data_IF_450594343608
#
_entry.id   IF_450594343608
#
_cell.length_a   1.000
_cell.length_b   1.000
_cell.length_c   1.000
_cell.angle_alpha   90.00
_cell.angle_beta   90.00
_cell.angle_gamma   90.00
#
_symmetry.space_group_name_H-M   'P 1'
#
loop_
_entity.id
_entity.type
_entity.pdbx_description
1 polymer ?
#
# COMPACT_ATOMS: atom_id res chain seq x y z
N UNK A 1 -21.40 -1.22 33.78
CA UNK A 1 -21.27 -1.70 32.50
C UNK A 1 -19.32 -2.58 32.62
N UNK A 2 -19.70 -3.43 32.07
CA UNK A 2 -18.41 -4.34 32.18
C UNK A 2 -18.00 -4.03 30.56
N UNK A 3 -16.77 -3.78 30.15
CA UNK A 3 -16.44 -4.05 28.77
C UNK A 3 -17.08 -5.09 27.82
N UNK A 4 -17.38 -6.16 28.68
CA UNK A 4 -18.08 -7.35 28.17
C UNK A 4 -19.62 -7.27 27.77
N UNK A 5 -19.73 -6.14 28.70
CA UNK A 5 -21.65 -5.91 28.27
C UNK A 5 -21.82 -4.32 27.23
N UNK A 6 -20.71 -4.09 26.36
CA UNK A 6 -20.81 -3.10 25.14
C UNK A 6 -20.53 -3.92 23.87
N UNK A 7 -21.74 -4.06 23.03
CA UNK A 7 -21.52 -4.69 21.72
C UNK A 7 -20.35 -4.08 20.60
N UNK A 8 -19.53 -4.41 20.23
CA UNK A 8 -18.90 -3.84 18.83
C UNK A 8 -19.74 -2.45 18.12
N UNK A 9 -19.42 -1.81 17.51
CA UNK A 9 -19.64 -1.08 16.63
C UNK A 9 -19.50 -1.62 15.15
N UNK A 10 -20.16 -0.64 14.00
CA UNK A 10 -19.98 -0.46 13.15
C UNK A 10 -18.67 -0.24 12.11
N UNK A 11 -17.76 0.65 13.23
CA UNK A 11 -16.60 0.89 12.84
C UNK A 11 -15.65 -0.15 13.38
N UNK A 12 -15.69 -0.37 14.64
CA UNK A 12 -14.91 -1.48 15.33
C UNK A 12 -14.69 -2.41 14.72
N UNK A 13 -16.25 -3.63 14.15
CA UNK A 13 -16.11 -4.64 13.71
C UNK A 13 -15.61 -4.22 12.37
N UNK A 14 -15.54 -3.42 11.25
CA UNK A 14 -14.92 -2.62 9.77
C UNK A 14 -13.38 -2.84 10.49
N UNK A 15 -12.67 -2.22 11.41
CA UNK A 15 -11.64 -2.17 11.98
C UNK A 15 -10.43 -3.60 12.03
N UNK A 16 -11.28 -4.20 12.82
CA UNK A 16 -11.07 -5.30 13.77
C UNK A 16 -10.67 -6.12 12.01
N UNK A 17 -12.45 -6.65 11.70
CA UNK A 17 -12.02 -7.18 10.44
C UNK A 17 -10.97 -7.18 9.16
N UNK A 18 -10.97 -5.54 8.67
CA UNK A 18 -10.01 -5.60 7.44
C UNK A 18 -8.48 -5.30 7.77
N UNK A 19 -8.44 -5.24 9.10
CA UNK A 19 -7.06 -5.58 10.11
C UNK A 19 -6.68 -6.98 10.18
N UNK A 20 -7.21 -7.93 10.18
CA UNK A 20 -7.62 -9.16 10.54
C UNK A 20 -6.75 -9.78 9.19
N UNK A 21 -7.69 -9.81 7.91
CA UNK A 21 -7.75 -9.85 6.89
C UNK A 21 -6.36 -9.38 6.17
N UNK A 22 -5.66 -8.48 6.39
CA UNK A 22 -4.45 -7.70 5.64
C UNK A 22 -3.49 -8.23 6.29
N UNK A 23 -3.42 -8.42 7.78
CA UNK A 23 -2.29 -9.36 8.81
C UNK A 23 -1.82 -10.97 8.39
N UNK A 24 -3.02 -11.48 8.47
CA UNK A 24 -2.66 -12.76 7.84
C UNK A 24 -2.41 -13.17 6.06
N UNK A 25 -2.93 -11.93 5.81
CA UNK A 25 -2.27 -12.10 4.06
C UNK A 25 -0.53 -11.90 3.87
N UNK A 26 -0.54 -10.54 4.78
CA UNK A 26 0.79 -10.43 5.36
C UNK A 26 2.02 -10.91 5.29
N UNK A 27 1.10 -12.14 6.72
CA UNK A 27 1.91 -12.99 7.30
C UNK A 27 2.66 -13.79 6.39
N UNK A 28 2.17 -15.02 5.16
CA UNK A 28 2.45 -15.65 4.09
C UNK A 28 3.44 -15.18 3.34
N UNK A 29 3.61 -13.67 3.01
CA UNK A 29 4.55 -12.89 2.59
C UNK A 29 5.81 -12.99 3.40
N UNK A 30 5.90 -12.99 4.60
CA UNK A 30 6.90 -12.97 5.64
C UNK A 30 7.29 -13.96 6.18
N UNK A 31 6.78 -15.32 6.24
CA UNK A 31 6.72 -16.98 6.39
C UNK A 31 7.94 -16.80 4.95
N UNK A 32 7.79 -16.89 3.79
CA UNK A 32 8.31 -16.74 2.66
C UNK A 32 9.92 -16.03 2.72
N UNK A 33 9.35 -14.91 2.99
CA UNK A 33 10.95 -13.97 2.84
C UNK A 33 11.84 -14.48 3.54
N UNK A 34 11.14 -14.83 5.17
CA UNK A 34 12.30 -15.02 6.33
C UNK A 34 12.89 -16.24 5.89
N UNK A 35 13.19 -17.25 5.35
CA UNK A 35 13.42 -18.57 4.71
C UNK A 35 14.49 -17.92 3.83
N UNK A 36 14.35 -17.45 2.90
CA UNK A 36 15.48 -16.90 2.20
C UNK A 36 16.23 -16.02 1.99
N UNK A 37 16.23 -15.12 3.08
CA UNK A 37 16.78 -13.70 3.47
C UNK A 37 18.46 -14.08 3.26
N UNK A 38 19.36 -13.81 2.81
CA UNK A 38 20.78 -13.90 3.35
C UNK A 38 21.39 -12.97 3.87
N UNK A 39 21.13 -11.59 3.48
CA UNK A 39 21.59 -9.98 4.10
C UNK A 39 20.87 -10.17 5.66
N UNK A 40 21.79 -10.04 7.12
CA UNK A 40 21.14 -10.35 8.26
C UNK A 40 20.48 -9.11 8.73
N UNK A 41 21.71 -7.85 8.31
CA UNK A 41 20.78 -6.77 8.79
C UNK A 41 18.98 -6.40 8.14
N UNK A 42 18.62 -7.16 6.85
CA UNK A 42 17.40 -7.34 6.51
C UNK A 42 16.71 -8.67 7.25
N UNK A 43 17.52 -9.01 7.85
CA UNK A 43 16.76 -10.55 8.33
C UNK A 43 16.09 -9.88 9.20
N UNK A 44 16.89 -9.14 10.39
CA UNK A 44 16.65 -8.54 11.59
C UNK A 44 15.51 -7.50 11.43
N UNK A 45 15.34 -6.57 10.68
CA UNK A 45 14.28 -5.82 10.23
C UNK A 45 12.92 -6.84 10.07
N UNK A 46 13.13 -7.84 8.69
CA UNK A 46 12.07 -8.79 9.13
C UNK A 46 11.23 -9.02 9.60
N UNK A 47 11.89 -9.90 10.51
CA UNK A 47 11.97 -10.94 11.94
C UNK A 47 11.36 -9.52 12.81
N UNK A 48 11.11 -8.88 13.13
CA UNK A 48 10.23 -7.55 13.74
C UNK A 48 9.23 -6.90 13.03
N UNK A 49 9.08 -6.91 11.84
CA UNK A 49 8.27 -7.60 11.38
C UNK A 49 7.24 -8.20 11.34
N UNK A 50 7.66 -9.29 11.10
CA UNK A 50 6.76 -10.45 11.40
C UNK A 50 6.14 -10.99 12.86
N UNK A 51 7.27 -11.10 13.60
CA UNK A 51 7.08 -10.46 14.92
C UNK A 51 5.63 -10.18 15.62
N UNK A 52 5.41 -8.88 15.26
CA UNK A 52 4.99 -7.76 14.92
C UNK A 52 3.35 -8.09 14.53
N UNK A 53 3.07 -9.00 13.09
CA UNK A 53 2.10 -9.20 12.51
C UNK A 53 1.64 -10.06 13.22
N UNK A 54 1.90 -11.26 13.43
CA UNK A 54 1.88 -12.62 14.46
C UNK A 54 1.37 -12.00 15.61
N UNK A 55 1.51 -11.23 16.14
CA UNK A 55 1.18 -10.15 17.60
C UNK A 55 -0.49 -9.97 17.06
N UNK A 56 -0.31 -9.00 16.22
CA UNK A 56 -1.28 -8.72 16.00
C UNK A 56 -2.69 -9.36 15.84
N UNK A 57 -2.22 -10.25 14.79
CA UNK A 57 -3.46 -11.63 14.23
C UNK A 57 -3.77 -12.19 15.52
N UNK A 58 -2.66 -12.28 16.54
CA UNK A 58 -3.24 -13.44 18.22
C UNK A 58 -4.15 -12.33 18.62
N UNK A 59 -4.21 -10.84 18.75
CA UNK A 59 -4.31 -10.39 19.73
C UNK A 59 -5.90 -10.32 19.12
N UNK A 60 -6.52 -9.86 17.85
CA UNK A 60 -7.48 -9.97 17.04
C UNK A 60 -8.28 -10.74 17.49
N UNK A 61 -8.08 -12.05 17.25
CA UNK A 61 -8.44 -13.23 17.59
C UNK A 61 -9.04 -13.19 19.08
N UNK A 62 -8.08 -13.07 19.98
CA UNK A 62 -8.63 -12.89 21.01
C UNK A 62 -9.78 -11.83 21.43
N UNK A 63 -9.55 -10.62 20.48
CA UNK A 63 -10.71 -9.78 20.64
C UNK A 63 -11.83 -10.19 20.03
N UNK A 64 -12.24 -10.93 18.53
CA UNK A 64 -13.26 -11.57 18.52
C UNK A 64 -13.61 -13.09 19.31
N UNK A 65 -13.01 -13.55 19.98
CA UNK A 65 -13.19 -14.71 20.87
C UNK A 65 -13.75 -14.48 22.07
N UNK A 66 -13.56 -13.20 22.81
CA UNK A 66 -13.98 -12.61 24.07
C UNK A 66 -15.16 -11.55 23.77
N UNK A 67 -15.62 -11.01 22.70
CA UNK A 67 -16.67 -10.76 21.80
C UNK A 67 -17.93 -11.68 21.30
N UNK A 68 -17.35 -13.41 21.68
CA UNK A 68 -18.06 -14.33 20.67
C UNK A 68 -18.54 -14.35 19.04
N UNK A 69 -17.68 -13.26 18.60
CA UNK A 69 -17.69 -13.02 17.12
C UNK A 69 -17.32 -13.85 16.63
N UNK A 70 -17.06 -14.54 15.25
CA UNK A 70 -16.84 -15.23 14.28
C UNK A 70 -15.23 -14.83 13.89
N UNK A 71 -14.30 -15.51 14.26
CA UNK A 71 -12.97 -15.38 14.30
C UNK A 71 -12.73 -15.67 11.92
N UNK A 72 -12.42 -14.56 11.59
CA UNK A 72 -12.46 -14.66 9.95
C UNK A 72 -11.49 -15.74 9.58
N UNK A 73 -11.53 -16.33 8.33
CA UNK A 73 -10.78 -17.56 7.81
C UNK A 73 -9.18 -17.27 7.53
N UNK A 74 -9.40 -15.87 6.78
CA UNK A 74 -8.53 -15.24 6.60
C UNK A 74 -7.17 -16.16 5.21
N UNK A 75 -6.23 -15.89 5.36
CA UNK A 75 -5.07 -16.63 4.51
C UNK A 75 -4.53 -17.26 5.80
N UNK A 76 -3.65 -18.57 5.00
CA UNK A 76 -2.61 -18.99 6.16
C UNK A 76 -1.66 -20.14 5.19
N UNK A 77 -1.00 -21.18 6.03
CA UNK A 77 0.23 -22.06 5.42
C UNK A 77 -0.16 -22.40 4.16
N UNK A 78 -1.62 -22.18 3.40
CA UNK A 78 -1.88 -23.00 2.59
C UNK A 78 -2.04 -21.73 1.13
N UNK A 79 -2.07 -20.99 1.64
CA UNK A 79 -1.81 -19.93 -0.09
C UNK A 79 -0.39 -19.65 0.49
N UNK A 80 0.45 -19.97 1.03
CA UNK A 80 2.22 -20.07 0.74
C UNK A 80 2.71 -21.44 0.48
N UNK A 81 3.77 -21.28 -0.22
CA UNK A 81 4.76 -22.21 -0.41
C UNK A 81 6.10 -22.27 0.25
N UNK A 82 6.56 -22.91 0.96
CA UNK A 82 7.72 -22.59 1.77
C UNK A 82 8.94 -23.52 1.11
N UNK A 83 8.96 -23.85 0.04
CA UNK A 83 10.30 -24.73 -0.37
C UNK A 83 10.35 -24.34 -2.07
N UNK A 84 10.04 -23.51 -2.80
CA UNK A 84 10.21 -22.77 -3.41
C UNK A 84 11.44 -21.48 -3.26
N UNK A 85 12.24 -21.56 -4.53
CA UNK A 85 13.42 -20.48 -4.13
C UNK A 85 12.60 -18.83 -4.32
N UNK A 86 13.24 -17.80 -4.07
CA UNK A 86 12.61 -16.61 -3.69
C UNK A 86 12.20 -16.24 -4.72
N UNK A 87 11.43 -14.99 -4.74
CA UNK A 87 10.92 -14.48 -6.02
C UNK A 87 11.17 -13.31 -6.25
N UNK A 88 11.51 -12.88 -5.48
CA UNK A 88 12.12 -11.38 -5.04
C UNK A 88 13.56 -11.02 -4.52
N UNK A 89 14.55 -10.13 -4.74
CA UNK A 89 15.49 -10.32 -3.64
C UNK A 89 15.46 -10.18 -2.44
N UNK A 90 16.77 -9.82 -1.68
CA UNK A 90 16.55 -8.88 -0.12
C UNK A 90 16.26 -7.16 -0.05
N UNK A 91 16.69 -6.71 -1.11
CA UNK A 91 16.82 -5.41 -1.33
C UNK A 91 14.88 -5.14 -1.76
N UNK A 92 14.47 -5.59 -2.45
CA UNK A 92 13.13 -6.01 -2.58
C UNK A 92 12.52 -5.94 -1.46
N UNK A 93 13.09 -7.14 -0.46
CA UNK A 93 12.21 -7.06 0.65
C UNK A 93 12.20 -5.82 2.14
N UNK A 94 13.68 -5.63 1.94
CA UNK A 94 13.45 -4.43 2.28
C UNK A 94 13.03 -2.99 2.01
N UNK A 95 12.34 -2.69 0.75
CA UNK A 95 11.75 -2.13 0.36
C UNK A 95 10.64 -2.18 0.49
N UNK A 96 10.01 -3.41 0.46
CA UNK A 96 8.41 -4.42 0.64
C UNK A 96 7.92 -3.74 1.75
N UNK A 97 9.11 -3.96 3.21
CA UNK A 97 8.62 -3.71 4.54
C UNK A 97 8.94 -2.13 4.92
N UNK A 98 9.95 -1.10 4.34
CA UNK A 98 9.56 -0.31 4.42
C UNK A 98 8.42 0.75 3.98
N UNK A 99 7.80 0.18 2.69
CA UNK A 99 6.63 0.82 1.93
C UNK A 99 5.51 0.07 2.66
N UNK A 100 5.35 -0.87 3.31
CA UNK A 100 4.34 -1.63 3.69
C UNK A 100 4.36 -0.95 4.84
N UNK A 101 5.32 -0.65 5.87
CA UNK A 101 5.20 0.63 7.13
C UNK A 101 4.84 1.97 6.87
N UNK A 102 5.02 2.26 5.39
CA UNK A 102 3.74 3.99 5.16
C UNK A 102 2.50 3.68 5.28
N UNK A 103 2.08 2.02 4.54
CA UNK A 103 0.77 1.57 4.19
C UNK A 103 -0.38 1.11 5.52
N UNK A 104 0.83 0.92 6.19
CA UNK A 104 0.22 0.17 8.09
C UNK A 104 0.09 1.29 9.11
N UNK A 105 0.94 2.38 8.93
CA UNK A 105 0.70 3.35 9.66
C UNK A 105 -0.13 4.22 9.26
N UNK A 106 -0.63 4.68 7.74
CA UNK A 106 -1.96 5.58 7.16
C UNK A 106 -2.86 4.62 8.03
N UNK A 107 -2.70 2.76 7.79
CA UNK A 107 -4.02 2.28 8.20
C UNK A 107 -4.35 1.97 9.55
N UNK A 108 -3.63 2.01 10.67
CA UNK A 108 -3.71 2.56 11.88
C UNK A 108 -3.77 3.61 12.37
N UNK A 109 -3.43 4.48 11.86
CA UNK A 109 -4.06 6.12 11.98
C UNK A 109 -5.27 6.30 12.02
N UNK A 110 -5.50 5.76 10.30
CA UNK A 110 -7.11 6.11 9.75
C UNK A 110 -8.02 5.66 11.02
N UNK A 111 -7.72 4.06 11.54
CA UNK A 111 -8.76 3.06 12.04
C UNK A 111 -8.79 3.86 13.54
N UNK A 112 -8.38 4.06 14.30
CA UNK A 112 -7.83 4.57 15.17
C UNK A 112 -8.38 5.81 15.36
N UNK A 113 -9.17 6.69 14.63
CA UNK A 113 -9.44 7.48 14.75
C UNK A 113 -11.44 7.62 14.69
N UNK A 114 -11.23 6.11 14.50
CA UNK A 114 -12.78 5.90 14.13
C UNK A 114 -13.69 4.91 15.25
N UNK A 115 -12.42 4.47 16.36
CA UNK A 115 -12.93 3.01 17.29
C UNK A 115 -13.15 3.63 18.51
N UNK A 116 -13.81 3.70 19.58
CA UNK A 116 -14.24 3.92 20.82
C UNK A 116 -14.25 3.18 22.14
N UNK A 117 -14.29 1.84 21.80
CA UNK A 117 -14.03 0.84 22.92
C UNK A 117 -12.93 0.58 23.36
N UNK A 118 -12.64 0.66 24.41
CA UNK A 118 -11.27 0.89 25.27
C UNK A 118 -9.79 0.02 24.89
N UNK A 119 -10.42 -1.03 24.97
CA UNK A 119 -9.51 -2.44 24.28
C UNK A 119 -8.99 -2.17 23.03
N UNK A 120 -10.41 -2.25 22.27
CA UNK A 120 -9.89 -1.92 20.86
C UNK A 120 -9.19 -0.47 20.44
N UNK A 121 -9.62 0.45 21.18
CA UNK A 121 -8.62 1.82 20.84
C UNK A 121 -7.39 1.46 21.23
N UNK A 122 -7.19 0.92 22.35
CA UNK A 122 -5.89 0.10 23.14
C UNK A 122 -5.13 -0.54 22.32
N UNK A 123 -5.44 -1.42 21.20
CA UNK A 123 -5.30 -2.49 20.26
C UNK A 123 -4.44 -1.30 19.17
N UNK A 124 -5.63 -0.68 18.45
CA UNK A 124 -4.97 0.33 17.44
C UNK A 124 -3.84 1.46 17.79
N UNK A 125 -3.87 1.69 19.09
CA UNK A 125 -2.97 2.74 19.67
C UNK A 125 -1.78 2.30 19.84
N UNK A 126 -1.39 1.00 20.21
CA UNK A 126 -0.27 0.47 20.32
C UNK A 126 0.25 -0.22 19.17
N UNK A 127 -0.89 -0.78 18.22
CA UNK A 127 -0.50 -1.28 17.30
C UNK A 127 -0.06 0.33 15.78
N UNK A 128 -0.43 1.31 15.91
CA UNK A 128 -0.07 2.38 15.60
C UNK A 128 1.68 2.92 16.01
N UNK A 129 1.77 2.70 16.90
CA UNK A 129 3.47 3.16 17.68
C UNK A 129 4.59 2.01 17.55
N UNK A 130 3.70 0.84 17.68
CA UNK A 130 4.52 0.01 16.73
C UNK A 130 4.85 -0.33 15.91
N UNK A 131 4.10 0.22 15.11
CA UNK A 131 4.35 0.36 13.32
C UNK A 131 5.30 1.77 13.25
N UNK A 132 5.36 2.63 13.37
CA UNK A 132 5.69 3.62 13.55
C UNK A 132 7.41 3.01 13.50
N UNK A 133 8.07 2.76 14.86
CA UNK A 133 9.10 1.91 15.20
C UNK A 133 9.47 0.84 14.24
N UNK A 134 8.62 -0.06 13.67
CA UNK A 134 9.34 -0.58 12.40
C UNK A 134 9.39 0.27 10.94
N UNK A 135 8.77 1.09 10.60
CA UNK A 135 8.76 1.71 9.96
C UNK A 135 10.49 2.78 9.48
N UNK A 136 10.28 3.11 10.90
CA UNK A 136 11.73 4.08 11.13
C UNK A 136 12.84 3.48 10.84
N UNK A 137 12.63 1.68 11.36
CA UNK A 137 13.93 0.86 11.55
C UNK A 137 14.15 0.77 9.91
N UNK A 138 13.06 0.29 9.27
CA UNK A 138 13.23 -0.04 7.59
C UNK A 138 14.07 1.14 6.82
N UNK A 139 13.37 2.62 7.37
CA UNK A 139 13.74 3.53 6.73
C UNK A 139 15.27 3.94 6.56
N UNK A 140 15.83 3.47 8.12
CA UNK A 140 16.93 4.13 8.12
C UNK A 140 18.22 2.80 7.66
N UNK A 141 17.70 2.04 7.70
CA UNK A 141 18.52 0.84 6.53
C UNK A 141 18.55 0.85 5.31
N UNK A 142 17.39 1.24 4.98
CA UNK A 142 17.79 1.59 3.42
C UNK A 142 18.19 3.23 3.52
N UNK A 143 18.46 3.85 4.53
CA UNK A 143 19.47 4.99 4.04
C UNK A 143 20.92 4.54 4.29
N UNK A 144 21.14 3.92 5.51
CA UNK A 144 22.04 3.54 5.39
C UNK A 144 23.03 2.18 4.44
N UNK A 145 21.98 1.39 4.08
CA UNK A 145 22.25 1.15 2.25
C UNK A 145 22.58 1.65 1.54
N UNK A 146 22.17 3.29 0.84
CA UNK A 146 21.99 4.04 0.40
C UNK A 146 21.05 3.38 -0.97
N UNK A 147 20.04 2.62 -0.62
CA UNK A 147 18.78 2.31 -1.37
C UNK A 147 17.56 2.89 -1.53
N UNK A 148 17.28 4.38 -0.49
CA UNK A 148 16.32 4.68 -0.49
C UNK A 148 16.43 5.83 -1.23
N UNK A 149 15.04 5.86 -2.11
CA UNK A 149 14.50 6.57 -3.40
C UNK A 149 14.37 8.31 -2.61
N UNK A 150 15.11 9.32 -3.49
CA UNK A 150 15.18 10.51 -2.81
C UNK A 150 14.07 11.32 -3.72
N UNK A 151 13.23 12.00 -3.14
CA UNK A 151 12.63 12.95 -3.73
C UNK A 151 13.15 14.14 -4.19
N UNK A 152 12.59 14.98 -5.32
CA UNK A 152 13.02 15.62 -5.92
C UNK A 152 13.68 17.15 -5.08
N UNK A 153 14.90 17.51 -5.24
CA UNK A 153 15.16 18.92 -4.26
C UNK A 153 14.95 20.00 -5.10
N UNK A 154 14.62 21.06 -4.39
CA UNK A 154 14.55 22.61 -4.38
C UNK A 154 15.36 23.48 -4.53
N UNK A 155 15.51 24.55 -4.48
CA UNK A 155 16.57 25.66 -4.01
C UNK A 155 15.49 26.46 -2.60
N UNK A 156 15.79 25.92 -1.29
CA UNK A 156 15.05 26.83 -0.39
C UNK A 156 14.70 28.45 -0.68
N UNK A 157 13.35 28.67 -0.50
CA UNK A 157 13.06 30.27 -0.83
C UNK A 157 13.58 30.96 0.37
N UNK A 158 14.48 32.18 -0.53
CA UNK A 158 14.83 33.24 0.56
C UNK A 158 13.77 34.04 1.78
N UNK A 159 12.37 33.67 1.24
CA UNK A 159 11.41 34.87 1.90
C UNK A 159 10.09 34.38 1.67
N UNK A 160 9.06 34.54 2.72
CA UNK A 160 7.73 34.02 2.03
C UNK A 160 6.80 34.66 1.43
N UNK A 161 6.46 34.46 0.30
CA UNK A 161 5.82 34.68 -0.81
C UNK A 161 4.37 34.80 -1.04
N UNK A 162 3.82 35.47 -1.15
CA UNK A 162 2.05 36.00 -1.25
C UNK A 162 1.86 36.25 -2.66
N UNK A 163 0.77 35.25 -2.33
CA UNK A 163 0.04 35.37 -4.31
C UNK A 163 -0.69 36.81 -3.94
N UNK A 164 -0.44 37.32 -4.85
CA UNK A 164 -1.07 38.64 -5.24
C UNK A 164 -2.17 38.92 -6.08
N UNK A 165 -3.15 39.41 -5.27
CA UNK A 165 -4.49 39.47 -6.50
C UNK A 165 -3.84 40.48 -7.84
N UNK A 166 -4.43 39.50 -8.75
CA UNK A 166 -3.91 39.81 -10.48
C UNK A 166 -5.66 39.04 -10.90
N UNK A 167 -6.23 39.54 -11.60
CA UNK A 167 -7.24 38.73 -12.49
C UNK A 167 -7.12 37.66 -13.27
N UNK A 168 -5.33 37.95 -13.68
CA UNK A 168 -4.65 37.02 -14.30
C UNK A 168 -4.15 35.89 -13.31
N UNK A 169 -3.95 36.08 -11.99
CA UNK A 169 -3.33 34.99 -11.29
C UNK A 169 -4.40 33.74 -10.93
N UNK A 170 -5.59 33.99 -10.80
CA UNK A 170 -6.74 33.41 -10.77
C UNK A 170 -6.27 31.99 -11.95
N UNK A 171 -5.94 32.97 -13.38
CA UNK A 171 -5.92 31.75 -14.10
C UNK A 171 -3.95 31.37 -14.45
N UNK A 172 -3.59 31.78 -13.52
CA UNK A 172 -2.23 31.33 -13.24
C UNK A 172 -2.01 29.95 -12.71
N UNK A 173 -2.76 30.49 -11.00
CA UNK A 173 -2.75 29.09 -10.08
C UNK A 173 -3.65 27.98 -10.41
N UNK A 174 -4.87 28.62 -11.36
CA UNK A 174 -5.32 27.76 -11.58
C UNK A 174 -5.09 27.54 -13.45
N UNK A 175 -3.84 27.57 -14.26
CA UNK A 175 -3.48 27.77 -15.16
C UNK A 175 -2.96 26.34 -15.21
N UNK A 176 -2.69 26.14 -16.98
CA UNK A 176 -2.36 24.69 -17.04
C UNK A 176 -0.41 25.13 -17.22
N UNK A 177 -0.57 26.03 -17.52
CA UNK A 177 1.51 27.21 -17.39
C UNK A 177 1.98 27.19 -16.07
N UNK A 178 1.89 27.32 -14.60
CA UNK A 178 2.54 27.44 -14.02
C UNK A 178 3.31 26.44 -13.72
N UNK A 179 4.78 26.56 -12.80
CA UNK A 179 5.71 25.61 -12.35
C UNK A 179 4.97 24.94 -10.78
N UNK A 180 4.99 23.51 -10.96
CA UNK A 180 5.10 22.56 -10.18
C UNK A 180 5.26 23.27 -8.66
N UNK A 181 4.24 23.53 -8.07
CA UNK A 181 4.37 23.55 -6.41
C UNK A 181 5.34 22.60 -5.50
N UNK A 182 5.76 22.73 -4.61
CA UNK A 182 6.02 21.16 -3.63
C UNK A 182 5.10 20.38 -2.98
N UNK A 183 3.89 20.75 -3.23
CA UNK A 183 3.22 19.90 -2.65
C UNK A 183 2.37 19.13 -3.66
N UNK A 184 2.68 19.58 -5.26
CA UNK A 184 2.31 18.66 -5.80
C UNK A 184 3.27 17.85 -6.70
N UNK A 185 4.90 18.43 -6.71
CA UNK A 185 6.06 17.75 -7.36
C UNK A 185 6.17 16.65 -5.76
N UNK A 186 5.76 16.58 -4.42
CA UNK A 186 5.92 16.00 -3.49
C UNK A 186 5.19 14.37 -3.92
N UNK A 187 3.97 14.81 -4.17
CA UNK A 187 2.57 14.04 -4.50
C UNK A 187 2.76 13.05 -5.66
N UNK A 188 3.07 13.71 -7.29
CA UNK A 188 3.42 13.24 -8.03
C UNK A 188 4.66 12.33 -8.19
N UNK A 189 5.96 12.34 -6.72
CA UNK A 189 7.22 10.99 -6.79
C UNK A 189 6.74 10.55 -6.17
N UNK A 190 5.88 10.38 -5.27
CA UNK A 190 5.41 8.91 -4.34
C UNK A 190 3.95 8.22 -5.14
N UNK A 191 3.38 9.11 -6.09
CA UNK A 191 2.62 8.32 -6.54
C UNK A 191 3.42 7.37 -7.72
N UNK A 192 4.64 8.06 -8.37
CA UNK A 192 5.52 7.34 -9.47
C UNK A 192 6.19 6.33 -8.70
N UNK A 193 6.93 6.41 -7.73
CA UNK A 193 7.27 5.79 -6.67
C UNK A 193 7.06 4.50 -6.30
N UNK A 194 5.33 4.69 -5.74
CA UNK A 194 4.66 3.49 -5.53
C UNK A 194 4.32 2.57 -6.87
N UNK A 195 3.78 3.20 -7.90
CA UNK A 195 3.51 2.22 -8.88
C UNK A 195 4.67 1.92 -9.48
N UNK A 196 5.91 2.22 -9.32
CA UNK A 196 7.43 1.67 -10.19
C UNK A 196 7.25 0.44 -8.95
N UNK A 197 6.83 0.15 -7.91
CA UNK A 197 7.52 -0.89 -7.05
C UNK A 197 6.41 -2.10 -7.16
N UNK A 198 4.98 -1.10 -7.73
CA UNK A 198 3.67 -2.44 -7.95
C UNK A 198 4.16 -2.85 -9.32
N UNK A 199 4.83 -2.17 -9.98
CA UNK A 199 5.20 -2.80 -11.07
C UNK A 199 6.55 -3.48 -11.26
N UNK A 200 7.55 -3.73 -10.11
CA UNK A 200 8.34 -4.83 -9.90
C UNK A 200 7.94 -6.10 -9.17
N UNK A 201 6.48 -5.64 -8.61
CA UNK A 201 5.92 -6.73 -7.97
C UNK A 201 5.02 -7.83 -8.97
N UNK A 202 4.63 -6.79 -9.34
CA UNK A 202 3.59 -7.14 -10.93
C UNK A 202 4.43 -8.60 -12.16
N UNK A 203 5.37 -7.68 -11.90
CA UNK A 203 6.93 -8.58 -12.83
C UNK A 203 7.43 -9.93 -12.83
N UNK A 204 7.15 -10.08 -10.96
CA UNK A 204 6.93 -10.97 -10.03
C UNK A 204 6.07 -12.11 -10.32
N UNK A 205 4.65 -11.33 -9.97
CA UNK A 205 4.12 -12.79 -9.81
C UNK A 205 3.43 -12.67 -11.45
N UNK A 206 3.30 -12.13 -12.51
CA UNK A 206 3.46 -12.53 -13.65
C UNK A 206 4.33 -13.65 -14.50
N UNK A 207 5.52 -13.80 -13.68
CA UNK A 207 6.87 -14.73 -14.02
C UNK A 207 6.33 -16.16 -13.68
N UNK A 208 5.91 -15.89 -12.51
CA UNK A 208 5.13 -17.29 -11.58
C UNK A 208 3.85 -17.73 -11.86
N UNK A 209 2.75 -16.99 -12.45
CA UNK A 209 1.11 -16.93 -12.51
C UNK A 209 1.30 -18.59 -13.38
N UNK A 210 0.38 -19.00 -12.91
CA UNK A 210 -0.14 -20.09 -13.91
C UNK A 210 -1.72 -19.77 -14.71
N UNK A 211 -2.30 -19.25 -13.85
CA UNK A 211 -4.03 -19.25 -14.09
C UNK A 211 -3.83 -17.89 -14.86
N UNK A 212 -4.81 -18.26 -16.09
CA UNK A 212 -5.10 -17.22 -17.34
C UNK A 212 -5.40 -16.12 -16.57
N UNK A 213 -6.85 -16.02 -15.87
CA UNK A 213 -7.78 -15.05 -15.70
C UNK A 213 -6.77 -14.10 -14.70
N UNK A 214 -5.93 -15.08 -14.02
CA UNK A 214 -5.33 -14.14 -12.97
C UNK A 214 -4.29 -13.43 -13.51
N UNK A 215 -3.38 -14.14 -14.64
CA UNK A 215 -2.63 -13.12 -15.16
C UNK A 215 -2.66 -11.88 -16.30
N UNK A 216 -3.89 -12.33 -16.93
CA UNK A 216 -4.59 -11.32 -17.36
C UNK A 216 -4.90 -10.27 -16.47
N UNK A 217 -5.22 -10.44 -15.38
CA UNK A 217 -6.02 -9.35 -14.03
C UNK A 217 -4.85 -8.60 -13.80
N UNK A 218 -3.36 -9.40 -13.66
CA UNK A 218 -1.92 -8.76 -13.08
C UNK A 218 -1.86 -8.17 -14.51
N UNK A 219 -2.13 -8.14 -15.69
CA UNK A 219 -1.23 -7.74 -16.95
C UNK A 219 -1.79 -6.58 -16.97
N UNK A 220 -3.38 -6.59 -17.24
CA UNK A 220 -4.24 -4.94 -17.06
C UNK A 220 -3.32 -4.16 -15.64
N UNK A 221 -3.36 -4.27 -14.46
CA UNK A 221 -2.56 -3.74 -13.78
C UNK A 221 -1.28 -3.19 -13.88
N UNK A 222 -0.42 -3.98 -14.38
CA UNK A 222 0.87 -3.60 -15.27
C UNK A 222 0.81 -2.34 -16.08
N UNK A 223 -0.37 -2.39 -17.17
CA UNK A 223 -0.21 -1.70 -17.88
C UNK A 223 -0.74 -0.61 -17.17
N UNK A 224 -1.77 -0.41 -16.58
CA UNK A 224 -2.51 0.99 -15.49
C UNK A 224 -1.20 1.67 -15.00
N UNK A 225 -0.08 0.92 -14.38
CA UNK A 225 0.93 1.63 -13.53
C UNK A 225 1.74 2.12 -14.33
N UNK A 226 2.02 1.51 -15.95
CA UNK A 226 3.02 1.93 -16.54
C UNK A 226 2.14 3.13 -17.20
N UNK A 227 1.48 3.43 -17.59
CA UNK A 227 0.39 4.37 -17.90
C UNK A 227 0.60 5.70 -16.81
N UNK A 228 -0.27 5.30 -15.71
CA UNK A 228 0.51 6.61 -14.49
C UNK A 228 1.76 7.30 -14.31
N UNK A 229 2.74 6.04 -14.42
CA UNK A 229 4.14 6.81 -14.40
C UNK A 229 4.26 7.41 -15.71
N UNK A 230 4.17 6.68 -16.85
CA UNK A 230 4.36 7.80 -18.11
C UNK A 230 3.79 9.14 -17.97
N UNK A 231 2.50 9.35 -17.86
CA UNK A 231 1.73 10.56 -17.98
C UNK A 231 2.46 11.52 -16.67
N UNK A 232 2.42 10.93 -15.51
CA UNK A 232 3.12 11.80 -14.33
C UNK A 232 4.32 12.29 -14.98
N UNK A 233 5.32 11.20 -14.98
CA UNK A 233 6.88 11.86 -15.79
C UNK A 233 6.68 13.06 -17.08
N UNK A 234 5.83 12.85 -17.64
CA UNK A 234 5.90 13.97 -19.00
C UNK A 234 4.93 15.04 -18.34
N UNK A 235 4.00 15.26 -17.09
CA UNK A 235 4.48 16.53 -16.44
C UNK A 235 5.20 16.88 -15.64
N UNK A 236 6.11 16.18 -15.11
CA UNK A 236 7.42 16.54 -14.43
C UNK A 236 8.69 17.13 -15.42
N UNK A 237 8.39 16.77 -16.16
CA UNK A 237 9.76 17.09 -17.97
C UNK A 237 9.03 18.33 -18.55
N UNK A 238 7.75 18.20 -18.35
CA UNK A 238 7.12 19.92 -18.69
C UNK A 238 7.23 21.05 -17.83
N UNK A 239 8.14 20.25 -16.46
CA UNK A 239 8.08 21.81 -15.77
C UNK A 239 9.70 21.40 -15.82
N UNK A 240 10.60 21.30 -16.81
CA UNK A 240 11.97 20.91 -16.60
C UNK A 240 12.54 20.33 -15.91
N UNK A 241 12.01 18.99 -15.01
CA UNK A 241 12.60 18.38 -14.05
C UNK A 241 12.77 17.13 -15.06
N UNK A 242 13.77 16.05 -14.26
CA UNK A 242 13.97 14.83 -14.88
C UNK A 242 12.91 13.93 -14.46
N UNK A 243 12.49 12.74 -15.53
CA UNK A 243 11.68 11.85 -15.16
C UNK A 243 12.28 11.28 -13.59
N UNK A 244 11.52 10.57 -12.93
CA UNK A 244 11.81 9.65 -11.81
C UNK A 244 11.66 8.16 -12.44
N UNK A 245 12.71 7.62 -11.95
CA UNK A 245 12.19 6.03 -11.75
C UNK A 245 13.04 5.16 -10.97
N UNK A 246 12.15 5.63 -9.50
CA UNK A 246 13.16 5.24 -8.61
C UNK A 246 13.89 3.99 -8.11
N UNK A 247 13.22 2.78 -8.57
CA UNK A 247 13.53 1.06 -8.28
C UNK A 247 14.31 0.96 -9.66
N UNK A 248 14.82 -0.30 -8.51
CA UNK A 248 15.68 -0.92 -9.71
C UNK A 248 14.86 -2.47 -9.76
N UNK A 249 14.97 -3.10 -11.04
CA UNK A 249 14.88 -4.63 -11.61
C UNK A 249 15.34 -5.36 -10.01
N UNK A 250 14.21 -5.89 -8.92
CA UNK A 250 14.50 -6.46 -8.08
C UNK A 250 13.87 -7.68 -8.30
N UNK A 251 13.42 -8.27 -8.99
CA UNK A 251 12.58 -9.95 -9.40
C UNK A 251 13.98 -11.31 -9.43
N UNK A 252 13.92 -12.02 -9.57
CA UNK A 252 15.14 -13.06 -9.46
C UNK A 252 14.22 -13.92 -10.58
N UNK A 253 15.35 -15.18 -10.72
CA UNK A 253 15.25 -16.27 -11.97
C UNK A 253 13.72 -17.22 -11.62
N UNK A 254 13.48 -16.96 -10.52
CA UNK A 254 12.38 -18.31 -10.14
C UNK A 254 11.28 -18.26 -11.07
N UNK A 255 11.10 -19.52 -11.51
CA UNK A 255 10.12 -19.62 -11.77
C UNK A 255 8.49 -20.41 -11.73
N UNK A 256 8.62 -21.00 -10.21
CA UNK A 256 7.91 -21.28 -8.92
C UNK A 256 6.70 -20.22 -8.50
N UNK A 257 5.83 -20.67 -8.21
CA UNK A 257 4.79 -19.41 -7.21
C UNK A 257 5.13 -19.61 -5.83
N UNK A 258 5.71 -19.18 -5.06
CA UNK A 258 5.50 -19.60 -3.65
C UNK A 258 4.32 -18.64 -2.81
N UNK A 259 3.35 -18.07 -4.03
CA UNK A 259 2.01 -17.59 -3.62
C UNK A 259 0.51 -18.21 -4.03
N UNK A 260 -0.20 -18.36 -3.54
CA UNK A 260 -1.40 -19.06 -3.86
C UNK A 260 -2.19 -17.66 -5.11
N UNK A 261 -2.78 -18.02 -5.72
CA UNK A 261 -3.32 -17.24 -7.16
C UNK A 261 -4.53 -15.90 -5.73
N UNK A 262 -4.82 -16.67 -5.00
CA UNK A 262 -6.04 -15.95 -4.52
C UNK A 262 -5.06 -14.91 -3.57
N UNK A 263 -4.34 -15.08 -2.79
CA UNK A 263 -3.30 -14.38 -2.15
C UNK A 263 -2.57 -12.95 -3.00
N UNK A 264 -2.05 -13.39 -4.06
CA UNK A 264 -2.07 -12.51 -5.51
C UNK A 264 -2.98 -11.42 -5.97
N UNK A 265 -4.22 -12.20 -6.09
CA UNK A 265 -5.35 -11.15 -6.46
C UNK A 265 -5.36 -10.52 -5.30
N UNK A 266 -5.71 -11.16 -4.37
CA UNK A 266 -5.92 -9.89 -3.15
C UNK A 266 -5.09 -9.15 -2.42
N UNK A 267 -3.51 -8.87 -2.72
CA UNK A 267 -2.58 -7.87 -2.39
C UNK A 267 -2.83 -7.04 -3.43
N UNK A 268 -2.65 -6.86 -4.93
CA UNK A 268 -3.14 -6.43 -5.89
C UNK A 268 -4.49 -5.53 -5.70
N UNK A 269 -5.34 -6.29 -5.76
CA UNK A 269 -6.58 -5.43 -5.57
C UNK A 269 -6.67 -4.45 -3.70
N UNK A 270 -5.95 -4.92 -2.87
CA UNK A 270 -6.06 -4.10 -1.56
C UNK A 270 -4.64 -2.98 -1.89
N UNK A 271 -3.90 -3.44 -2.74
CA UNK A 271 -2.74 -2.16 -3.49
C UNK A 271 -3.64 -0.93 -4.28
N UNK A 272 -4.56 -1.55 -4.65
CA UNK A 272 -5.00 -0.61 -5.54
C UNK A 272 -5.89 0.21 -4.94
N UNK A 273 -6.59 -0.26 -3.93
CA UNK A 273 -8.03 0.18 -2.70
C UNK A 273 -6.93 1.34 -2.37
N UNK A 274 -5.15 1.03 -1.97
CA UNK A 274 -4.70 2.25 -1.16
C UNK A 274 -4.14 2.74 -2.48
N UNK A 275 -4.23 2.47 -4.06
CA UNK A 275 -3.83 3.45 -4.83
C UNK A 275 -4.70 4.20 -5.32
N UNK A 276 -5.90 4.20 -5.01
CA UNK A 276 -7.18 4.92 -5.10
C UNK A 276 -7.32 6.10 -3.79
N UNK A 277 -6.67 5.96 -2.68
CA UNK A 277 -6.99 6.94 -1.24
C UNK A 277 -5.38 7.77 -1.86
N UNK A 278 -4.66 7.36 -2.08
CA UNK A 278 -3.75 8.25 -2.40
C UNK A 278 -3.96 9.15 -3.96
N UNK A 279 -4.62 8.44 -4.95
CA UNK A 279 -5.06 9.91 -5.95
C UNK A 279 -5.77 10.55 -5.48
N UNK A 280 -6.97 10.35 -4.43
CA UNK A 280 -7.86 11.35 -4.47
C UNK A 280 -7.33 12.16 -3.52
N UNK A 281 -6.07 11.77 -2.65
CA UNK A 281 -5.60 12.66 -1.70
C UNK A 281 -4.54 13.53 -2.84
N UNK A 282 -3.70 13.41 -3.70
CA UNK A 282 -3.22 14.25 -4.57
C UNK A 282 -4.18 15.58 -5.43
N UNK A 283 -5.66 14.53 -5.83
CA UNK A 283 -6.44 15.82 -5.93
C UNK A 283 -6.12 17.08 -5.07
N UNK A 284 -6.41 16.85 -3.99
CA UNK A 284 -6.88 17.88 -3.00
C UNK A 284 -5.34 18.71 -2.88
N UNK A 285 -4.63 18.30 -2.74
CA UNK A 285 -3.07 18.58 -2.32
C UNK A 285 -2.87 19.91 -3.99
N UNK A 286 -3.74 19.37 -5.26
CA UNK A 286 -3.53 20.14 -6.66
C UNK A 286 -4.01 21.24 -6.69
N UNK A 287 -3.47 21.98 -7.22
CA UNK A 287 -4.42 23.54 -7.63
C UNK A 287 -4.18 23.60 -9.12
N UNK A 288 -2.87 23.05 -9.52
CA UNK A 288 -3.28 22.97 -11.29
C UNK A 288 -4.13 22.42 -11.86
N UNK A 289 -4.74 22.90 -12.64
CA UNK A 289 -5.95 22.14 -13.31
C UNK A 289 -5.58 20.90 -13.79
N UNK A 290 -4.91 20.92 -14.90
CA UNK A 290 -4.48 20.17 -15.46
C UNK A 290 -4.31 18.82 -15.01
N UNK A 291 -3.15 19.01 -13.76
CA UNK A 291 -2.62 17.55 -12.94
C UNK A 291 -4.27 16.92 -12.10
N UNK A 292 -5.21 18.40 -11.61
CA UNK A 292 -6.59 17.79 -11.00
C UNK A 292 -7.07 17.18 -12.01
N UNK A 293 -7.27 17.20 -12.91
CA UNK A 293 -8.05 16.56 -14.37
C UNK A 293 -7.50 15.03 -14.51
N UNK A 294 -6.02 15.33 -14.49
CA UNK A 294 -5.31 14.01 -14.73
C UNK A 294 -5.32 12.79 -13.95
N UNK A 295 -5.27 13.19 -12.56
CA UNK A 295 -5.63 12.30 -11.19
C UNK A 295 -6.99 12.11 -11.32
N UNK A 296 -7.81 12.91 -11.61
CA UNK A 296 -9.70 12.59 -11.47
C UNK A 296 -9.60 11.88 -12.74
N UNK A 297 -8.88 11.75 -13.88
CA UNK A 297 -9.18 10.45 -14.95
C UNK A 297 -8.61 9.21 -14.58
N UNK A 298 -7.13 9.18 -13.81
CA UNK A 298 -6.49 7.79 -12.47
C UNK A 298 -7.73 7.60 -12.29
N UNK A 299 -8.27 7.96 -11.06
CA UNK A 299 -9.35 7.66 -10.22
C UNK A 299 -10.22 6.59 -10.92
N UNK A 300 -10.84 6.82 -12.00
CA UNK A 300 -11.58 6.30 -12.77
C UNK A 300 -11.04 5.07 -13.39
N UNK A 301 -10.17 4.94 -13.62
CA UNK A 301 -9.17 4.07 -14.51
C UNK A 301 -9.35 3.18 -13.52
N UNK A 302 -8.32 3.11 -11.94
CA UNK A 302 -8.00 2.56 -10.82
C UNK A 302 -9.33 2.39 -10.18
N UNK A 303 -10.85 2.83 -10.31
CA UNK A 303 -11.86 2.40 -9.59
C UNK A 303 -12.27 0.66 -10.47
N UNK A 304 -11.85 1.17 -11.98
CA UNK A 304 -12.64 0.10 -12.76
C UNK A 304 -11.55 -0.90 -12.68
N UNK A 305 -10.66 -1.22 -12.50
CA UNK A 305 -9.29 -1.80 -12.30
C UNK A 305 -9.88 -2.70 -10.85
N UNK A 306 -10.25 -1.91 -10.06
CA UNK A 306 -10.47 -2.39 -8.44
C UNK A 306 -12.02 -3.35 -8.94
N UNK A 307 -12.83 -2.65 -9.28
CA UNK A 307 -13.92 -3.46 -9.60
C UNK A 307 -13.64 -5.33 -10.53
N UNK A 308 -12.87 -5.33 -11.13
CA UNK A 308 -12.49 -6.21 -11.78
C UNK A 308 -11.47 -7.11 -11.11
N UNK A 309 -11.07 -6.89 -9.94
CA UNK A 309 -10.42 -7.80 -8.83
C UNK A 309 -11.31 -8.01 -8.38
N UNK A 310 -12.11 -7.30 -7.43
CA UNK A 310 -13.58 -7.82 -6.75
C UNK A 310 -14.23 -8.69 -7.42
N UNK A 311 -14.58 -8.51 -8.60
CA UNK A 311 -15.40 -9.73 -9.54
C UNK A 311 -14.56 -10.66 -9.45
N UNK A 312 -13.52 -10.95 -9.87
CA UNK A 312 -12.38 -12.26 -9.80
C UNK A 312 -12.91 -13.06 -8.77
N UNK A 313 -12.78 -12.23 -7.36
CA UNK A 313 -12.29 -12.88 -6.16
C UNK A 313 -13.65 -13.24 -5.88
N UNK A 314 -14.74 -12.59 -6.14
CA UNK A 314 -15.94 -13.54 -6.23
C UNK A 314 -16.53 -14.63 -6.99
N UNK A 315 -16.40 -14.36 -7.76
CA UNK A 315 -16.44 -15.54 -8.81
C UNK A 315 -15.36 -16.99 -8.95
N UNK A 316 -14.51 -16.38 -7.83
CA UNK A 316 -13.70 -17.20 -7.23
C UNK A 316 -13.73 -18.30 -5.95
N UNK A 317 -14.93 -17.74 -5.48
CA UNK A 317 -14.87 -17.98 -4.13
C UNK A 317 -14.43 -17.93 -3.06
N UNK A 318 -13.32 -16.45 -3.32
CA UNK A 318 -12.37 -16.31 -2.19
C UNK A 318 -12.59 -15.21 -1.45
N UNK A 319 -13.56 -14.35 -1.93
CA UNK A 319 -14.37 -13.31 -0.57
C UNK A 319 -14.50 -13.85 0.00
N UNK A 320 -14.11 -13.65 1.24
CA UNK A 320 -15.49 -13.74 2.87
C UNK A 320 -16.32 -12.83 2.58
N UNK A 321 -17.11 -12.74 2.91
CA UNK A 321 -18.25 -11.71 2.84
C UNK A 321 -17.85 -11.14 4.50
N UNK A 322 -17.68 -9.55 4.39
CA UNK A 322 -17.65 -8.78 5.40
C UNK A 322 -18.59 -8.80 5.97
N UNK A 323 -18.56 -8.66 7.58
CA UNK A 323 -20.09 -8.87 8.69
C UNK A 323 -21.13 -7.62 7.90
N UNK A 324 -22.25 -8.16 7.80
CA UNK A 324 -23.53 -7.36 7.39
C UNK A 324 -24.74 -7.57 8.36
N UNK A 325 -25.46 -6.56 8.72
CA UNK A 325 -27.01 -6.44 9.08
C UNK A 325 -27.93 -7.87 7.88
N UNK A 326 -27.79 -8.88 9.34
CA UNK A 326 -28.88 -9.91 8.54
C UNK A 326 -30.66 -9.09 7.84
N UNK A 327 -30.56 -9.51 6.71
CA UNK A 327 -31.94 -8.86 6.73
C UNK A 327 -33.34 -9.18 6.86
#
# INVERSE_FOLDING_TARGET
MSIKDIQLTTAEIAALWTTYMKCTAMDCFYQHFLIHMEDDAIRDILVQHAEANTGWIQELKTIFECEGFPVPKGFSSGDVDLTVPPLFTDIFVLSFVYRGGQVTNEHFTSLLETVARADVLSFFENSLAKSVKLYKSSLNLMLEKGVYDRPPKIPYPDRVGFVKENPSLIGQILGENRPLNVLELSELFFIIERNCIGLVLLKGFLQVVKDREVSDYLKKGKKLSEKQITAFNKIIMEDDAFPTYPVTMEVTNSTESPFSDKLLVFFITSSNAVGLSTMCHAITMSTRKDLGVQFAMFVTEILKFGSTGLDLFVRRGWMEEPPQKKK
#
